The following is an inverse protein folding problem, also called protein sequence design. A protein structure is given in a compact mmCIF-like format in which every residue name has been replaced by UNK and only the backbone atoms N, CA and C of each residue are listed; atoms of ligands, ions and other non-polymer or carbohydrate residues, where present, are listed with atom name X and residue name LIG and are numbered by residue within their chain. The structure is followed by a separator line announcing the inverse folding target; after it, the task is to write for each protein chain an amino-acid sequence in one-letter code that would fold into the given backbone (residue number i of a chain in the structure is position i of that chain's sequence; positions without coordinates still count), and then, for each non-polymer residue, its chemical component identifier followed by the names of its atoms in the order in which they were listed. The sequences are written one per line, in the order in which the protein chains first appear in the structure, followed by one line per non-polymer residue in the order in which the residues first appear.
data_IF_468744055772
#
_entry.id   IF_468744055772
#
_cell.length_a   1.000
_cell.length_b   1.000
_cell.length_c   1.000
_cell.angle_alpha   90.00
_cell.angle_beta   90.00
_cell.angle_gamma   90.00
#
_symmetry.space_group_name_H-M   'P 1'
#
loop_
_entity.id
_entity.type
_entity.pdbx_description
1 polymer ?
#
# COMPACT_ATOMS: atom_id res chain seq x y z
N UNK A 1 9.84 -8.79 -18.97
CA UNK A 1 9.14 -9.25 -17.42
C UNK A 1 9.31 -8.10 -17.21
N UNK A 2 7.61 -7.91 -16.52
CA UNK A 2 7.19 -6.72 -15.46
C UNK A 2 8.12 -7.54 -13.95
N UNK A 3 9.27 -6.83 -13.52
CA UNK A 3 9.71 -7.17 -11.74
C UNK A 3 7.99 -7.14 -11.09
N UNK A 4 7.98 -8.66 -10.96
CA UNK A 4 6.78 -9.05 -9.37
C UNK A 4 7.31 -8.75 -8.08
N UNK A 5 7.71 -7.17 -7.81
CA UNK A 5 8.24 -6.52 -6.35
C UNK A 5 7.29 -7.32 -5.50
N UNK A 6 8.31 -8.01 -4.91
CA UNK A 6 7.52 -9.21 -3.95
C UNK A 6 7.53 -8.28 -2.67
N UNK A 7 6.88 -7.44 -2.17
CA UNK A 7 6.43 -6.70 -1.19
C UNK A 7 7.29 -7.41 -0.02
N UNK A 8 7.67 -6.74 1.23
CA UNK A 8 7.95 -7.61 2.91
C UNK A 8 6.81 -6.91 3.40
N UNK A 9 6.73 -7.47 4.47
CA UNK A 9 5.79 -7.58 5.19
C UNK A 9 6.54 -6.41 6.29
N UNK A 10 5.88 -5.16 6.75
CA UNK A 10 6.58 -4.20 7.56
C UNK A 10 6.87 -3.23 6.08
N UNK A 11 7.24 -2.98 5.28
CA UNK A 11 8.12 -2.35 4.05
C UNK A 11 7.38 -1.39 3.98
N UNK A 12 7.52 0.14 3.71
CA UNK A 12 7.21 1.01 4.21
C UNK A 12 6.52 1.46 2.22
N UNK A 13 5.33 2.02 2.67
CA UNK A 13 4.79 2.38 0.96
C UNK A 13 4.41 3.90 1.19
N UNK A 14 4.50 4.46 0.15
CA UNK A 14 4.03 5.53 0.03
C UNK A 14 2.51 5.66 -1.08
N UNK A 15 1.49 6.27 -0.46
CA UNK A 15 0.16 6.10 -1.07
C UNK A 15 -0.03 7.62 -2.09
N UNK A 16 -0.18 6.78 -3.15
CA UNK A 16 -0.30 7.83 -4.50
C UNK A 16 -1.36 7.80 -4.96
N UNK A 17 -2.52 6.83 -4.68
CA UNK A 17 -4.07 6.71 -4.85
C UNK A 17 -4.64 8.25 -5.06
N UNK A 18 -5.54 8.57 -5.54
CA UNK A 18 -6.44 9.20 -5.64
C UNK A 18 -7.94 9.65 -4.61
N UNK A 19 -8.10 8.03 -4.84
CA UNK A 19 -9.13 7.69 -3.73
C UNK A 19 -9.70 8.07 -2.65
N UNK A 20 -8.28 8.71 -1.77
CA UNK A 20 -8.50 8.99 -0.90
C UNK A 20 -8.32 10.28 -0.35
N UNK A 21 -8.19 11.49 -1.36
CA UNK A 21 -8.42 12.65 -1.15
C UNK A 21 -8.64 13.36 0.35
N UNK A 22 -9.42 12.88 0.68
CA UNK A 22 -10.63 13.64 1.44
C UNK A 22 -9.87 12.74 3.00
N UNK A 23 -9.24 11.70 3.49
CA UNK A 23 -8.17 11.42 4.52
C UNK A 23 -7.31 12.91 4.29
N UNK A 24 -7.54 13.37 5.95
CA UNK A 24 -6.17 14.41 5.73
C UNK A 24 -5.18 13.54 6.19
N UNK A 25 -4.17 13.65 4.82
CA UNK A 25 -3.34 12.42 5.25
C UNK A 25 -2.19 13.47 5.34
N UNK A 26 -2.03 13.74 6.84
CA UNK A 26 -0.64 14.44 7.41
C UNK A 26 0.28 13.45 7.04
N UNK A 27 1.04 12.28 6.53
CA UNK A 27 1.98 11.22 6.32
C UNK A 27 1.25 10.28 4.99
N UNK A 28 1.82 10.60 4.11
CA UNK A 28 1.31 10.12 3.02
C UNK A 28 1.29 7.87 3.17
N UNK A 29 2.34 7.94 4.44
CA UNK A 29 3.45 6.94 4.67
C UNK A 29 2.09 5.59 5.19
N UNK A 30 2.30 4.29 4.91
CA UNK A 30 1.84 3.40 4.88
C UNK A 30 2.76 1.91 5.63
N UNK A 31 2.92 1.14 6.15
CA UNK A 31 3.09 -0.36 6.35
C UNK A 31 2.40 -1.62 5.62
N UNK A 32 3.27 -1.99 4.36
CA UNK A 32 2.50 -3.57 3.81
C UNK A 32 2.19 -4.49 4.89
N UNK A 33 1.22 -5.09 4.81
CA UNK A 33 1.12 -6.27 5.60
C UNK A 33 0.74 -7.63 5.04
N UNK A 34 0.15 -7.39 3.49
CA UNK A 34 0.42 -8.67 2.85
C UNK A 34 -0.91 -8.35 1.51
N UNK A 35 -0.64 -9.32 0.66
CA UNK A 35 -1.82 -9.53 -0.31
C UNK A 35 -2.64 -10.12 -0.03
N UNK A 36 -3.61 -9.48 -0.77
CA UNK A 36 -5.40 -10.64 -0.59
C UNK A 36 -5.07 -11.03 -1.81
N UNK A 37 -4.60 -12.31 -1.65
CA UNK A 37 -4.53 -13.79 -2.56
C UNK A 37 -3.85 -13.84 -3.85
N UNK A 38 -4.17 -14.68 -4.85
CA UNK A 38 -3.29 -15.17 -5.91
C UNK A 38 -3.49 -14.02 -7.51
N UNK A 39 -3.69 -12.85 -6.69
CA UNK A 39 -3.58 -11.47 -7.89
C UNK A 39 -2.52 -11.15 -7.75
N UNK A 40 -1.97 -10.83 -6.46
CA UNK A 40 -0.97 -9.82 -6.22
C UNK A 40 -1.71 -8.05 -6.75
N UNK A 41 -2.95 -7.93 -7.03
CA UNK A 41 -3.54 -6.91 -7.54
C UNK A 41 -3.87 -5.79 -6.12
N UNK A 42 -3.74 -6.40 -4.95
CA UNK A 42 -4.23 -5.70 -4.18
C UNK A 42 -3.65 -5.95 -2.43
N UNK A 43 -4.02 -5.15 -1.64
CA UNK A 43 -2.95 -5.22 -0.58
C UNK A 43 -3.81 -5.04 0.44
N UNK A 44 -3.13 -5.50 1.86
CA UNK A 44 -3.72 -5.18 3.07
C UNK A 44 -2.35 -4.21 3.54
N UNK A 45 -2.44 -2.59 3.81
CA UNK A 45 -1.66 -2.16 4.76
C UNK A 45 -1.96 -1.62 5.92
N UNK A 46 -0.75 -1.14 6.63
CA UNK A 46 -1.39 -0.62 8.20
C UNK A 46 -1.47 1.19 8.08
N UNK A 47 -2.21 1.52 7.81
CA UNK A 47 -1.93 3.38 8.18
C UNK A 47 -2.89 4.28 9.69
N UNK A 48 -1.90 4.77 10.53
CA UNK A 48 -2.05 5.52 11.78
C UNK A 48 -2.77 4.45 12.85
N UNK A 49 -2.30 2.98 12.51
CA UNK A 49 -2.74 1.86 14.04
C UNK A 49 -4.60 1.00 13.01
N UNK A 50 -4.81 1.74 11.41
CA UNK A 50 -6.03 1.25 11.17
C UNK A 50 -5.35 0.14 9.36
N UNK A 51 -5.87 -1.01 9.93
CA UNK A 51 -6.02 -2.05 8.64
C UNK A 51 -7.14 -0.89 7.03
N UNK A 52 -6.01 -1.47 5.90
CA UNK A 52 -7.05 -0.98 5.16
C UNK A 52 -6.71 -1.62 3.91
N UNK A 53 -7.53 -1.61 3.04
CA UNK A 53 -7.47 -2.10 1.69
C UNK A 53 -7.11 -1.37 0.76
N UNK A 54 -6.37 -1.70 -0.32
CA UNK A 54 -5.87 -0.91 -1.45
C UNK A 54 -5.02 -1.41 -2.51
N UNK A 55 -5.65 -0.90 -3.84
CA UNK A 55 -4.85 -1.20 -4.69
C UNK A 55 -2.56 -1.86 -5.01
N UNK A 56 -2.05 -2.57 -5.07
CA UNK A 56 -0.68 -2.31 -5.63
C UNK A 56 -0.50 -1.00 -6.56
N UNK A 57 -1.37 -0.34 -7.01
CA UNK A 57 -1.11 0.37 -8.41
C UNK A 57 -1.47 2.00 -7.49
N UNK A 58 -2.07 1.91 -6.67
CA UNK A 58 -2.09 3.35 -5.46
C UNK A 58 -1.13 3.40 -4.33
N UNK A 59 0.07 2.80 -4.64
CA UNK A 59 1.57 2.83 -3.80
C UNK A 59 2.38 2.19 -4.35
N UNK A 60 3.24 3.63 -3.74
CA UNK A 60 5.03 3.66 -4.35
C UNK A 60 5.71 2.98 -3.45
N UNK A 61 7.43 2.36 -3.50
CA UNK A 61 7.91 2.35 -2.43
C UNK A 61 8.22 3.72 -2.31
N UNK A 62 8.19 3.48 -0.64
CA UNK A 62 8.90 4.92 0.23
C UNK A 62 10.66 4.40 -0.03
N UNK A 63 11.33 5.24 -0.56
CA UNK A 63 12.83 4.88 -0.73
C UNK A 63 13.38 5.48 0.22
#
# INVERSE_FOLDING_TARGET
MAKHTTLKRGQLLKYIGKRWKNLNISSPFMKFLGYDGNGFADMWVEYQGRTLFISIKEVELAS
#
